data_IF_169469413196
#
_entry.id   IF_169469413196
#
_cell.length_a   1.000
_cell.length_b   1.000
_cell.length_c   1.000
_cell.angle_alpha   90.00
_cell.angle_beta   90.00
_cell.angle_gamma   90.00
#
_symmetry.space_group_name_H-M   'P 1'
#
loop_
_entity.id
_entity.type
_entity.pdbx_description
1 polymer ?
#
# COMPACT_ATOMS: atom_id res chain seq x y z
N UNK A 1 -32.98 -10.12 0.48
CA UNK A 1 -32.04 -10.18 1.94
C UNK A 1 -31.69 -11.55 2.17
N UNK A 2 -30.45 -11.59 0.94
CA UNK A 2 -29.94 -13.04 1.76
C UNK A 2 -28.11 -12.89 2.13
N UNK A 3 -28.87 -12.87 3.55
CA UNK A 3 -27.48 -12.14 4.38
C UNK A 3 -27.40 -13.01 5.63
N UNK A 4 -28.25 -13.92 6.00
CA UNK A 4 -28.18 -14.87 7.28
C UNK A 4 -27.33 -16.19 7.00
N UNK A 5 -26.19 -16.02 6.58
CA UNK A 5 -25.10 -17.71 7.37
C UNK A 5 -23.83 -16.93 7.93
N UNK A 6 -22.80 -16.31 7.38
CA UNK A 6 -21.64 -16.24 7.22
C UNK A 6 -21.45 -14.58 7.45
N UNK A 7 -22.52 -13.50 7.98
CA UNK A 7 -22.10 -12.72 8.31
C UNK A 7 -21.21 -11.99 9.04
N UNK A 8 -20.27 -12.71 9.77
CA UNK A 8 -19.83 -12.65 10.90
C UNK A 8 -18.59 -12.55 10.53
N UNK A 9 -18.05 -14.01 9.54
CA UNK A 9 -16.91 -14.35 9.19
C UNK A 9 -16.05 -13.56 8.86
N UNK A 10 -16.33 -12.52 7.90
CA UNK A 10 -16.01 -11.29 7.05
C UNK A 10 -15.05 -10.51 8.31
N UNK A 11 -16.19 -9.63 8.69
CA UNK A 11 -15.24 -8.80 9.88
C UNK A 11 -14.16 -9.65 10.90
N UNK A 12 -14.32 -10.61 11.31
CA UNK A 12 -13.68 -11.14 11.78
C UNK A 12 -12.19 -11.72 11.12
N UNK A 13 -12.32 -12.28 10.06
CA UNK A 13 -11.10 -12.36 8.96
C UNK A 13 -10.50 -10.94 9.04
N UNK A 14 -11.17 -10.10 8.54
CA UNK A 14 -10.27 -8.62 8.43
C UNK A 14 -9.52 -8.29 10.19
N UNK A 15 -10.49 -8.34 11.51
CA UNK A 15 -9.21 -8.53 12.58
C UNK A 15 -8.35 -9.97 13.10
N UNK A 16 -8.45 -10.83 12.42
CA UNK A 16 -7.57 -11.48 12.65
C UNK A 16 -6.34 -11.14 11.52
N UNK A 17 -6.82 -10.56 10.36
CA UNK A 17 -5.49 -9.98 9.18
C UNK A 17 -4.89 -8.53 9.88
N UNK A 18 -5.66 -7.89 10.54
CA UNK A 18 -5.17 -6.63 10.81
C UNK A 18 -4.07 -7.05 12.12
N UNK A 19 -4.57 -8.26 13.33
CA UNK A 19 -3.83 -8.67 14.37
C UNK A 19 -2.09 -9.56 13.81
N UNK A 20 -2.58 -9.78 12.53
CA UNK A 20 -0.77 -11.14 12.46
C UNK A 20 -0.02 -10.20 12.13
N UNK A 21 1.19 -11.00 12.11
CA UNK A 21 2.07 -10.44 11.35
C UNK A 21 1.95 -10.76 9.82
N UNK A 22 2.48 -9.94 8.92
CA UNK A 22 2.19 -10.19 7.16
C UNK A 22 3.25 -11.11 6.48
N UNK A 23 4.23 -11.53 7.16
CA UNK A 23 5.12 -12.28 6.32
C UNK A 23 6.34 -11.21 6.10
N UNK A 24 6.06 -10.01 6.56
CA UNK A 24 7.75 -9.17 6.27
C UNK A 24 7.40 -8.03 7.01
N UNK A 25 8.35 -7.42 7.13
CA UNK A 25 8.55 -5.77 8.24
C UNK A 25 8.52 -4.61 6.68
N UNK A 26 7.76 -3.48 7.57
CA UNK A 26 8.16 -2.42 6.21
C UNK A 26 9.59 -2.00 5.94
N UNK A 27 10.56 -2.35 7.18
CA UNK A 27 12.05 -2.31 6.52
C UNK A 27 12.65 -3.50 5.98
N UNK A 28 11.86 -4.27 5.77
CA UNK A 28 12.38 -5.47 4.54
C UNK A 28 11.83 -5.09 2.98
N UNK A 29 11.18 -4.00 3.38
CA UNK A 29 10.90 -3.41 1.50
C UNK A 29 12.04 -2.92 1.22
N UNK A 30 12.99 -3.58 0.46
CA UNK A 30 14.35 -2.71 -0.26
C UNK A 30 14.16 -2.09 -1.68
N UNK A 31 13.28 -2.07 -2.52
CA UNK A 31 13.32 -1.53 -3.58
C UNK A 31 12.35 0.04 -3.22
N UNK A 32 12.18 0.68 -3.81
CA UNK A 32 12.04 2.30 -3.83
C UNK A 32 10.93 2.12 -4.12
N UNK A 33 10.00 3.00 -2.68
CA UNK A 33 8.65 3.47 -3.04
C UNK A 33 8.10 4.23 -2.98
N UNK A 34 7.23 4.95 -4.33
CA UNK A 34 6.64 5.90 -3.97
C UNK A 34 5.00 5.89 -3.71
N UNK A 35 4.77 7.08 -2.91
CA UNK A 35 3.41 6.47 -1.84
C UNK A 35 2.71 7.86 -2.10
N UNK A 36 1.99 7.70 -2.56
CA UNK A 36 0.08 8.91 -2.38
C UNK A 36 -0.32 8.83 -1.57
N UNK A 37 -1.17 9.65 -0.59
CA UNK A 37 -1.63 9.66 0.45
C UNK A 37 -2.82 10.86 0.64
N UNK A 38 -3.79 11.18 0.57
CA UNK A 38 -4.51 12.26 0.63
C UNK A 38 -4.78 13.24 1.70
N UNK A 39 -4.11 14.08 2.47
CA UNK A 39 -4.51 15.09 3.47
C UNK A 39 -5.78 15.11 4.34
N UNK A 40 -7.04 14.75 3.42
CA UNK A 40 -7.97 14.81 4.63
C UNK A 40 -9.03 13.31 4.77
N UNK A 41 -7.97 12.35 4.48
CA UNK A 41 -8.47 10.95 4.72
C UNK A 41 -9.11 10.64 5.92
N UNK A 42 -10.42 10.52 5.86
CA UNK A 42 -11.13 10.64 7.58
C UNK A 42 -11.24 8.68 7.61
N UNK A 43 -10.85 7.95 6.67
CA UNK A 43 -10.77 6.14 6.82
C UNK A 43 -9.43 6.05 7.49
N UNK A 44 -8.35 7.06 6.68
CA UNK A 44 -7.07 6.06 7.19
C UNK A 44 -6.62 7.84 7.35
N UNK A 45 -6.27 8.28 8.79
CA UNK A 45 -5.68 9.15 8.66
C UNK A 45 -4.11 9.76 8.45
N UNK A 46 -3.61 10.52 7.49
CA UNK A 46 -2.78 11.70 6.75
C UNK A 46 -1.45 10.89 8.05
N UNK A 47 -1.42 10.92 9.21
CA UNK A 47 -0.27 10.30 10.20
C UNK A 47 0.16 9.11 10.14
N UNK A 48 -1.04 8.32 9.72
CA UNK A 48 -0.47 6.73 9.50
C UNK A 48 -0.02 6.83 8.37
N UNK A 49 -0.20 7.16 7.27
CA UNK A 49 0.70 6.82 6.11
C UNK A 49 2.11 7.55 6.43
N UNK A 50 2.58 8.85 6.99
CA UNK A 50 3.58 9.46 7.28
C UNK A 50 4.17 8.21 8.32
N UNK A 51 3.64 7.74 9.58
CA UNK A 51 4.11 6.87 9.91
C UNK A 51 4.40 5.24 9.21
N UNK A 52 3.79 5.06 8.01
CA UNK A 52 4.38 3.36 7.35
C UNK A 52 5.48 4.41 6.66
N UNK A 53 5.27 5.56 5.93
CA UNK A 53 6.15 5.93 4.56
C UNK A 53 7.53 6.03 5.79
N UNK A 54 7.75 6.38 7.16
CA UNK A 54 8.99 6.17 7.88
C UNK A 54 9.36 5.09 8.48
N UNK A 55 9.11 3.85 7.84
CA UNK A 55 9.41 3.05 8.05
C UNK A 55 10.06 2.24 7.06
N UNK A 56 10.07 2.67 5.77
CA UNK A 56 10.04 2.16 4.49
C UNK A 56 11.61 2.74 4.17
N UNK A 57 12.79 1.70 3.90
CA UNK A 57 14.04 2.29 3.89
C UNK A 57 14.28 3.24 2.75
N UNK A 58 13.66 3.58 1.74
CA UNK A 58 13.62 4.18 0.71
C UNK A 58 11.88 4.26 -0.11
N UNK A 59 11.65 5.71 0.45
CA UNK A 59 10.31 6.15 0.09
C UNK A 59 10.40 7.23 0.17
N UNK A 60 9.49 7.85 -1.04
CA UNK A 60 9.02 9.35 -1.41
C UNK A 60 7.37 9.15 -0.80
N UNK A 61 6.98 10.25 0.03
CA UNK A 61 5.38 10.36 0.33
C UNK A 61 5.35 11.67 -0.72
N UNK A 62 4.11 10.75 -1.73
CA UNK A 62 3.72 12.15 -2.39
C UNK A 62 1.90 12.65 -1.76
N UNK A 63 1.98 13.92 -0.81
CA UNK A 63 1.33 14.59 0.05
C UNK A 63 -0.08 14.61 -1.46
N UNK A 64 -0.97 14.20 -1.50
CA UNK A 64 -2.26 14.69 -2.27
C UNK A 64 -3.36 15.59 -1.66
N UNK A 65 -3.28 17.21 -1.68
CA UNK A 65 -3.70 18.26 -0.98
C UNK A 65 -5.41 18.50 -1.02
N UNK A 66 -5.65 18.05 0.17
CA UNK A 66 -7.60 18.30 0.16
C UNK A 66 -8.50 17.23 -0.81
N UNK A 67 -6.97 15.76 -0.42
CA UNK A 67 -7.51 14.41 -1.25
C UNK A 67 -8.83 13.73 -0.25
N UNK A 68 -9.38 12.83 -0.28
CA UNK A 68 -9.84 11.76 0.63
C UNK A 68 -9.05 10.24 0.42
N UNK A 69 -10.06 9.27 1.07
CA UNK A 69 -9.32 8.17 1.13
C UNK A 69 -9.25 7.48 -0.56
N UNK A 70 -10.01 8.40 -1.46
CA UNK A 70 -10.03 7.44 -2.64
C UNK A 70 -9.26 8.49 -4.00
N UNK A 71 -8.48 9.64 -2.98
CA UNK A 71 -8.07 10.65 -3.83
C UNK A 71 -6.48 10.09 -4.89
N UNK A 72 -5.96 8.89 -5.06
CA UNK A 72 -5.22 8.21 -5.54
C UNK A 72 -5.82 8.18 -6.82
N UNK A 73 -7.30 8.36 -7.15
CA UNK A 73 -8.03 7.82 -8.44
C UNK A 73 -8.05 9.06 -9.13
N UNK A 74 -8.13 10.50 -8.69
CA UNK A 74 -7.49 11.89 -9.17
C UNK A 74 -6.36 11.97 -10.11
N UNK A 75 -5.34 11.43 -9.62
CA UNK A 75 -4.07 11.04 -10.19
C UNK A 75 -3.77 9.79 -10.63
N UNK A 76 -4.75 9.10 -11.01
CA UNK A 76 -4.53 8.18 -12.10
C UNK A 76 -3.31 7.50 -13.09
N UNK A 77 -3.50 8.87 -13.65
CA UNK A 77 -2.05 9.15 -15.00
C UNK A 77 -0.85 9.32 -14.40
N UNK A 78 -1.12 10.07 -13.43
CA UNK A 78 0.66 10.08 -12.45
C UNK A 78 0.92 8.71 -11.83
N UNK A 79 0.24 7.87 -11.48
CA UNK A 79 0.43 6.91 -11.03
C UNK A 79 0.74 5.95 -11.84
N UNK A 80 0.44 5.90 -12.76
CA UNK A 80 0.37 4.83 -14.38
C UNK A 80 1.84 5.19 -14.97
N UNK A 81 2.21 6.70 -15.21
CA UNK A 81 3.50 7.26 -15.43
C UNK A 81 4.58 7.15 -14.84
N UNK A 82 4.40 7.40 -13.71
CA UNK A 82 5.74 6.81 -12.56
C UNK A 82 5.60 5.46 -12.55
N UNK A 83 4.39 4.60 -12.65
CA UNK A 83 5.31 3.16 -12.57
C UNK A 83 5.90 2.44 -14.11
N UNK A 84 5.39 2.77 -14.71
CA UNK A 84 6.34 3.13 -16.18
C UNK A 84 7.82 3.54 -15.93
N UNK A 85 8.20 4.27 -15.45
CA UNK A 85 9.13 4.77 -15.41
C UNK A 85 10.71 4.11 -14.31
N UNK A 86 9.68 3.02 -13.48
CA UNK A 86 10.31 2.25 -12.78
C UNK A 86 10.59 0.62 -13.31
N UNK A 87 9.85 0.87 -13.90
CA UNK A 87 10.10 -0.61 -14.81
C UNK A 87 11.66 -0.93 -16.01
N UNK A 88 12.55 -1.11 -15.09
CA UNK A 88 13.13 -2.08 -15.62
C UNK A 88 13.06 -3.52 -14.84
N UNK A 89 12.56 -4.77 -15.65
CA UNK A 89 12.40 -5.70 -14.72
C UNK A 89 14.03 -6.47 -14.13
N UNK A 90 13.96 -6.97 -12.79
CA UNK A 90 14.88 -7.50 -12.62
C UNK A 90 15.44 -8.43 -13.76
N UNK A 91 16.83 -8.06 -14.12
CA UNK A 91 17.55 -9.78 -15.11
C UNK A 91 16.91 -10.63 -14.01
N UNK A 92 16.57 -11.72 -15.16
CA UNK A 92 16.17 -12.88 -14.62
C UNK A 92 17.33 -13.92 -14.15
N UNK A 93 17.12 -13.73 -12.80
CA UNK A 93 18.77 -14.41 -11.86
C UNK A 93 18.60 -15.75 -12.31
N UNK A 94 19.53 -16.71 -13.37
CA UNK A 94 19.70 -18.10 -13.55
C UNK A 94 19.33 -18.98 -12.09
N UNK A 95 18.32 -19.33 -11.47
CA UNK A 95 18.24 -20.43 -11.06
C UNK A 95 19.63 -21.58 -11.36
N UNK A 96 20.81 -21.39 -11.05
CA UNK A 96 21.44 -22.11 -10.71
C UNK A 96 21.22 -23.20 -9.92
N UNK A 97 20.68 -24.59 -10.94
CA UNK A 97 20.28 -25.57 -10.10
C UNK A 97 21.11 -26.16 -9.24
N UNK A 98 20.81 -26.48 -8.33
CA UNK A 98 21.64 -27.64 -7.29
C UNK A 98 21.81 -28.96 -7.36
#
# INVERSE_FOLDING_TARGET
LNGSRKQISAPLADVVLFGRHWGFDLADVSVPVTWWHGDADHIIPFDHGVHAVGRLPVAELRTLPGESHLGGLGVGEEILTTLTQVAEPPARRELRSV
#
